data_IF_606325463605
#
_entry.id   IF_606325463605
#
_cell.length_a   1.000
_cell.length_b   1.000
_cell.length_c   1.000
_cell.angle_alpha   90.00
_cell.angle_beta   90.00
_cell.angle_gamma   90.00
#
_symmetry.space_group_name_H-M   'P 1'
#
loop_
_entity.id
_entity.type
_entity.pdbx_description
1 polymer ?
#
# COMPACT_ATOMS: atom_id res chain seq x y z
N UNK A 1 -16.27 26.97 3.74
CA UNK A 1 -14.40 26.36 3.63
C UNK A 1 -14.50 25.20 3.18
N UNK A 2 -13.42 24.59 1.97
CA UNK A 2 -13.63 23.08 1.75
C UNK A 2 -12.40 22.42 2.99
N UNK A 3 -13.13 21.42 3.17
CA UNK A 3 -12.32 20.55 3.70
C UNK A 3 -11.44 19.56 2.29
N UNK A 4 -9.91 19.60 2.95
CA UNK A 4 -9.54 18.73 1.88
C UNK A 4 -9.78 17.41 2.40
N UNK A 5 -9.95 16.45 1.25
CA UNK A 5 -10.17 14.76 1.38
C UNK A 5 -8.45 14.16 1.16
N UNK A 6 -7.83 14.33 2.08
CA UNK A 6 -6.42 13.67 1.63
C UNK A 6 -6.50 12.02 1.44
N UNK A 7 -7.70 11.48 1.87
CA UNK A 7 -7.94 9.60 1.17
C UNK A 7 -7.88 9.99 -0.09
N UNK A 8 -9.09 11.15 -0.91
CA UNK A 8 -9.20 11.17 -2.21
C UNK A 8 -8.33 11.26 -2.84
N UNK A 9 -7.20 12.60 -2.56
CA UNK A 9 -6.14 13.17 -3.36
C UNK A 9 -5.16 11.57 -3.46
N UNK A 10 -4.91 11.25 -2.33
CA UNK A 10 -3.90 9.60 -2.40
C UNK A 10 -4.44 8.69 -3.34
N UNK A 11 -5.78 8.41 -3.18
CA UNK A 11 -6.67 7.59 -4.15
C UNK A 11 -6.04 7.88 -5.47
N UNK A 12 -6.27 9.03 -5.74
CA UNK A 12 -6.73 9.20 -7.23
C UNK A 12 -5.26 9.53 -7.71
N UNK A 13 -3.95 10.03 -6.55
CA UNK A 13 -2.60 9.87 -7.12
C UNK A 13 -2.13 8.13 -7.07
N UNK A 14 -2.47 7.35 -6.58
CA UNK A 14 -2.67 6.05 -6.90
C UNK A 14 -2.83 5.80 -7.84
N UNK A 15 -4.48 5.75 -8.22
CA UNK A 15 -4.80 5.51 -9.44
C UNK A 15 -4.25 5.46 -11.06
N UNK A 16 -2.89 6.59 -10.82
CA UNK A 16 -2.73 7.35 -11.33
C UNK A 16 -1.29 6.73 -11.86
N UNK A 17 -0.78 5.61 -10.96
CA UNK A 17 0.52 4.82 -10.65
C UNK A 17 0.83 4.00 -10.98
N UNK A 18 1.29 3.20 -11.47
CA UNK A 18 2.01 2.03 -12.18
C UNK A 18 1.92 1.26 -10.96
N UNK A 19 1.37 -0.05 -10.47
CA UNK A 19 1.55 -1.42 -9.91
C UNK A 19 2.67 -1.17 -9.42
N UNK A 20 3.90 -1.25 -9.62
CA UNK A 20 4.65 -1.49 -9.06
C UNK A 20 5.24 -0.10 -8.78
N UNK A 21 5.28 1.27 -9.18
CA UNK A 21 5.38 2.47 -8.52
C UNK A 21 4.11 1.97 -6.82
N UNK A 22 3.33 0.96 -6.62
CA UNK A 22 2.46 1.33 -5.65
C UNK A 22 3.70 0.00 -4.39
N UNK A 23 4.22 -1.19 -5.13
CA UNK A 23 5.29 -1.57 -4.82
C UNK A 23 5.93 -1.24 -3.85
N UNK A 24 6.68 -0.11 -4.61
CA UNK A 24 8.26 0.27 -4.36
C UNK A 24 7.41 1.35 -3.28
N UNK A 25 6.40 2.54 -3.00
CA UNK A 25 5.82 3.28 -2.34
C UNK A 25 5.65 2.16 -0.76
N UNK A 26 4.56 1.22 -1.15
CA UNK A 26 4.98 0.70 0.15
C UNK A 26 6.31 -0.03 1.12
N UNK A 27 7.13 -0.42 -0.03
CA UNK A 27 8.58 -0.84 0.37
C UNK A 27 9.22 0.00 1.21
N UNK A 28 8.97 1.56 0.83
CA UNK A 28 9.86 2.34 1.56
C UNK A 28 8.85 3.30 2.52
N UNK A 29 7.86 2.74 3.00
CA UNK A 29 7.46 2.59 4.62
C UNK A 29 7.58 1.21 5.18
N UNK A 30 8.35 0.34 5.14
CA UNK A 30 9.01 -0.97 5.76
C UNK A 30 10.01 -0.15 6.27
N UNK A 31 9.79 -0.50 7.75
CA UNK A 31 10.68 -0.06 9.37
C UNK A 31 10.44 0.82 9.16
N UNK A 32 9.78 1.81 8.81
CA UNK A 32 9.66 3.50 8.94
C UNK A 32 8.18 3.64 10.01
N UNK A 33 8.85 3.68 11.64
CA UNK A 33 7.94 3.64 12.44
C UNK A 33 7.24 4.66 12.84
N UNK A 34 7.77 6.03 12.15
CA UNK A 34 6.89 7.48 12.77
C UNK A 34 5.12 7.61 12.35
N UNK A 35 4.68 7.78 12.99
CA UNK A 35 3.05 7.69 13.17
C UNK A 35 2.10 8.59 13.06
N UNK A 36 1.53 8.99 12.38
CA UNK A 36 0.84 10.05 12.28
C UNK A 36 -0.57 9.72 11.50
N UNK A 37 -1.75 10.47 11.79
CA UNK A 37 -3.10 10.69 11.20
C UNK A 37 -2.85 10.48 9.57
N UNK A 38 -2.15 10.88 9.17
CA UNK A 38 -1.84 11.29 7.75
C UNK A 38 -1.20 10.40 6.77
N UNK A 39 -0.26 9.59 7.77
CA UNK A 39 0.44 8.28 7.48
C UNK A 39 -0.56 7.72 7.31
N UNK A 40 -1.55 7.21 8.14
CA UNK A 40 -2.48 5.81 8.37
C UNK A 40 -3.74 6.12 7.02
N UNK A 41 -3.66 7.38 6.86
CA UNK A 41 -4.95 7.92 5.48
C UNK A 41 -4.01 7.45 4.19
N UNK A 42 -2.85 7.62 4.16
CA UNK A 42 -1.94 7.03 2.69
C UNK A 42 -1.84 5.99 2.70
N UNK A 43 -1.64 5.31 3.42
CA UNK A 43 -1.80 4.06 3.72
C UNK A 43 -3.23 3.11 3.59
N UNK A 44 -3.90 3.66 3.96
CA UNK A 44 -5.18 3.17 3.71
C UNK A 44 -5.54 3.40 2.41
N UNK A 45 -5.25 4.47 1.60
CA UNK A 45 -5.37 5.07 0.22
C UNK A 45 -4.74 3.56 -0.44
N UNK A 46 -3.24 3.32 -0.76
CA UNK A 46 -2.28 2.30 -1.11
C UNK A 46 -3.21 1.16 -0.94
N UNK A 47 -3.38 0.66 0.18
CA UNK A 47 -4.03 -0.69 0.06
C UNK A 47 -5.45 -0.79 -0.49
N UNK A 48 -6.03 0.25 -0.75
CA UNK A 48 -7.59 0.10 -1.29
C UNK A 48 -7.32 0.40 -2.55
N UNK A 49 -5.83 0.84 -3.20
CA UNK A 49 -5.97 0.85 -5.00
C UNK A 49 -5.04 -0.25 -5.18
N UNK A 50 -4.23 -1.22 -4.29
CA UNK A 50 -4.03 -2.61 -4.48
C UNK A 50 -5.63 -3.31 -4.67
N UNK A 51 -6.33 -3.27 -3.60
CA UNK A 51 -7.31 -4.33 -3.82
C UNK A 51 -8.33 -3.82 -5.19
N UNK A 52 -8.51 -2.84 -5.60
CA UNK A 52 -8.93 -2.53 -6.25
C UNK A 52 -8.69 -2.89 -7.57
N UNK A 53 -7.75 -3.04 -8.14
CA UNK A 53 -6.91 -3.91 -8.96
C UNK A 53 -6.56 -5.22 -8.46
N UNK A 54 -7.59 -5.74 -7.90
CA UNK A 54 -7.23 -7.16 -7.68
C UNK A 54 -6.56 -8.01 -6.96
N UNK A 55 -5.42 -7.22 -6.71
CA UNK A 55 -4.06 -7.97 -6.17
C UNK A 55 -4.05 -8.41 -4.67
N UNK A 56 -3.98 -9.51 -4.75
CA UNK A 56 -3.90 -10.15 -2.71
C UNK A 56 -2.79 -9.49 -2.50
N UNK A 57 -3.44 -9.05 -1.54
CA UNK A 57 -2.33 -8.90 0.00
C UNK A 57 -2.58 -9.07 0.59
N UNK A 58 -2.84 -10.81 0.86
CA UNK A 58 -2.97 -11.42 2.23
C UNK A 58 -1.57 -11.48 2.74
N UNK A 59 -0.61 -11.72 2.40
CA UNK A 59 0.53 -11.54 2.94
C UNK A 59 0.73 -10.55 3.84
N UNK A 60 0.13 -9.05 3.75
CA UNK A 60 0.74 -8.02 4.79
C UNK A 60 -0.50 -7.23 5.08
N UNK A 61 -2.03 -7.68 4.29
CA UNK A 61 -2.79 -7.89 5.28
C UNK A 61 -3.50 -8.72 5.85
N UNK A 62 -4.44 -8.41 6.87
CA UNK A 62 -5.47 -9.68 7.66
C UNK A 62 -7.03 -9.55 7.76
N UNK A 63 -7.19 -8.38 6.93
CA UNK A 63 -8.48 -8.05 6.60
C UNK A 63 -8.79 -6.85 7.52
N UNK A 64 -8.19 -6.50 8.66
CA UNK A 64 -7.90 -5.61 9.95
C UNK A 64 -6.66 -4.73 10.09
N UNK A 65 -5.80 -4.79 9.80
CA UNK A 65 -4.27 -4.20 10.30
C UNK A 65 -3.78 -4.45 8.95
N UNK A 66 -2.98 -3.52 8.36
CA UNK A 66 -1.31 -3.92 7.57
C UNK A 66 0.23 -4.14 8.32
N UNK A 67 0.31 -5.29 8.18
CA UNK A 67 1.78 -5.36 8.18
C UNK A 67 2.71 -4.68 7.41
N UNK A 68 4.08 -3.79 8.18
CA UNK A 68 4.85 -2.80 7.31
C UNK A 68 5.99 -3.58 7.97
N UNK A 69 6.15 -4.78 8.27
CA UNK A 69 7.35 -5.47 8.89
C UNK A 69 8.36 -5.74 7.58
N UNK A 70 8.04 -6.02 6.48
CA UNK A 70 8.66 -7.21 5.64
C UNK A 70 8.38 -6.21 4.40
N UNK A 71 9.42 -5.69 3.61
CA UNK A 71 9.62 -5.96 1.92
C UNK A 71 8.63 -6.65 1.07
N UNK A 72 8.09 -6.08 0.00
CA UNK A 72 7.25 -7.47 -0.87
C UNK A 72 7.91 -7.34 -1.91
N UNK A 73 7.71 -8.40 -3.01
CA UNK A 73 7.90 -8.52 -4.37
C UNK A 73 6.26 -8.54 -5.08
N UNK A 74 6.03 -8.13 -6.39
CA UNK A 74 4.40 -8.69 -6.68
C UNK A 74 4.72 -9.57 -8.03
N UNK A 75 4.23 -10.67 -7.64
CA UNK A 75 4.31 -12.20 -8.17
C UNK A 75 2.90 -11.69 -9.36
N UNK A 76 3.38 -11.71 -10.71
CA UNK A 76 2.94 -11.03 -11.83
C UNK A 76 2.17 -12.50 -12.25
N UNK A 77 2.35 -13.42 -11.91
CA UNK A 77 1.94 -14.91 -12.55
C UNK A 77 0.76 -15.06 -11.54
N UNK A 78 0.84 -14.49 -10.39
CA UNK A 78 -0.65 -14.97 -9.26
C UNK A 78 -1.19 -13.84 -9.13
N UNK A 79 -0.81 -12.81 -9.63
CA UNK A 79 -1.25 -11.35 -8.90
C UNK A 79 -1.49 -10.60 -7.25
N UNK A 80 -0.29 -11.22 -6.86
CA UNK A 80 -0.64 -10.81 -5.77
C UNK A 80 0.86 -10.54 -5.14
N UNK A 81 0.60 -9.54 -3.67
CA UNK A 81 2.20 -9.62 -3.36
C UNK A 81 2.45 -10.33 -2.44
N UNK A 82 4.17 -10.76 -1.98
CA UNK A 82 4.73 -11.84 -1.64
C UNK A 82 5.79 -11.37 -1.26
N UNK A 83 6.45 -11.91 0.54
CA UNK A 83 7.12 -11.17 1.33
C UNK A 83 8.33 -11.43 0.46
N UNK A 84 9.04 -10.34 0.33
CA UNK A 84 10.50 -10.35 -0.30
C UNK A 84 11.63 -11.12 0.51
N UNK A 85 12.02 -12.52 0.39
CA UNK A 85 12.85 -12.60 1.28
C UNK A 85 14.68 -12.19 0.99
N UNK A 86 14.43 -11.06 1.52
CA UNK A 86 15.66 -10.21 1.48
C UNK A 86 17.01 -11.64 2.75
N UNK A 87 17.88 -10.82 2.52
CA UNK A 87 19.39 -11.12 2.83
C UNK A 87 19.84 -9.98 3.54
#
# INVERSE_FOLDING_TARGET
METIDFYAKYAAEFRAASTQSLVDTFNKSVGNYGWSSMRATYHAALIDEFVRRGIDISAIHDGKSTSFAHRVVLSNEQNKLVIAEGK
#
